data_IF_034291290407
#
_entry.id   IF_034291290407
#
_cell.length_a   1.000
_cell.length_b   1.000
_cell.length_c   1.000
_cell.angle_alpha   90.00
_cell.angle_beta   90.00
_cell.angle_gamma   90.00
#
_symmetry.space_group_name_H-M   'P 1'
#
loop_
_entity.id
_entity.type
_entity.pdbx_description
1 polymer ?
#
# COMPACT_ATOMS: atom_id res chain seq x y z
N UNK A 1 3.33 23.57 10.92
CA UNK A 1 2.27 22.24 10.38
C UNK A 1 3.14 21.28 11.10
N UNK A 2 2.68 21.49 12.68
CA UNK A 2 3.70 19.85 13.36
C UNK A 2 3.69 18.90 13.02
N UNK A 3 4.65 18.24 12.41
CA UNK A 3 5.09 16.84 11.62
C UNK A 3 4.68 16.44 13.34
N UNK A 4 4.08 15.08 13.65
CA UNK A 4 3.85 14.17 14.26
C UNK A 4 5.01 13.44 14.57
N UNK A 5 5.84 13.08 15.74
CA UNK A 5 6.59 12.62 16.17
C UNK A 5 6.38 10.66 15.39
N UNK A 6 8.06 10.86 15.19
CA UNK A 6 7.74 9.65 14.39
C UNK A 6 6.82 8.02 14.86
N UNK A 7 7.07 8.35 16.24
CA UNK A 7 5.53 7.14 16.96
C UNK A 7 4.51 7.75 17.06
N UNK A 8 3.62 8.89 16.91
CA UNK A 8 2.45 8.98 16.90
C UNK A 8 1.39 8.91 15.52
N UNK A 9 2.06 8.66 14.40
CA UNK A 9 1.27 8.15 13.17
C UNK A 9 1.46 6.00 13.32
N UNK A 10 1.84 5.63 13.97
CA UNK A 10 2.20 4.31 13.89
C UNK A 10 0.71 3.51 13.76
N UNK A 11 0.04 2.28 13.04
CA UNK A 11 -1.06 1.78 13.42
C UNK A 11 -1.32 0.89 13.76
N UNK A 12 0.26 0.37 13.89
CA UNK A 12 0.08 -1.40 14.96
C UNK A 12 1.81 -1.29 14.89
N UNK A 13 2.42 -2.05 15.92
CA UNK A 13 3.76 -2.15 15.84
C UNK A 13 3.76 -4.40 16.42
N UNK A 14 4.78 -4.69 15.81
CA UNK A 14 4.83 -6.51 16.30
C UNK A 14 6.36 -6.76 16.29
N UNK A 15 7.55 -6.77 17.40
CA UNK A 15 8.49 -6.95 17.29
C UNK A 15 9.61 -5.67 16.78
N UNK A 16 10.25 -5.86 15.42
CA UNK A 16 10.75 -5.07 14.77
C UNK A 16 10.35 -4.87 13.33
N UNK A 17 8.74 -5.03 13.55
CA UNK A 17 8.09 -4.49 12.74
C UNK A 17 6.97 -3.28 13.33
N UNK A 18 6.73 -2.53 12.01
CA UNK A 18 5.42 -1.60 12.35
C UNK A 18 4.57 -0.93 10.68
N UNK A 19 3.11 -1.02 11.15
CA UNK A 19 2.37 -0.93 10.32
C UNK A 19 2.01 0.96 10.26
N UNK A 20 2.40 1.59 9.19
CA UNK A 20 1.49 3.08 8.81
C UNK A 20 1.31 2.98 7.33
N UNK A 21 0.82 4.51 6.93
CA UNK A 21 1.15 5.25 6.22
C UNK A 21 2.04 5.63 5.98
N UNK A 22 2.20 5.78 4.28
CA UNK A 22 3.27 6.44 3.44
C UNK A 22 3.53 8.08 3.81
N UNK A 23 4.80 8.42 4.58
CA UNK A 23 4.76 9.55 4.56
C UNK A 23 5.47 11.05 3.98
N UNK A 24 6.05 9.98 2.61
CA UNK A 24 6.50 11.16 1.57
C UNK A 24 5.77 10.32 0.14
N UNK A 25 6.53 11.14 -1.16
CA UNK A 25 6.47 10.88 -2.86
C UNK A 25 7.15 9.84 -2.83
N UNK A 26 8.35 9.62 -2.02
CA UNK A 26 9.32 8.89 -2.09
C UNK A 26 9.07 7.45 -1.63
N UNK A 27 8.65 7.30 -0.67
CA UNK A 27 8.30 6.18 -0.06
C UNK A 27 6.58 5.36 -0.88
N UNK A 28 6.11 6.33 -1.55
CA UNK A 28 5.10 5.71 -2.70
C UNK A 28 5.87 4.96 -3.56
N UNK A 29 6.56 5.74 -4.21
CA UNK A 29 7.75 5.26 -5.11
C UNK A 29 8.11 3.88 -5.17
N UNK A 30 8.38 3.60 -3.67
CA UNK A 30 9.44 2.61 -3.03
C UNK A 30 8.22 1.45 -2.98
N UNK A 31 6.84 1.92 -2.85
CA UNK A 31 6.17 1.02 -2.74
C UNK A 31 5.47 0.37 -4.04
N UNK A 32 5.58 1.35 -4.85
CA UNK A 32 5.39 0.66 -6.47
C UNK A 32 6.67 -0.36 -6.99
N UNK A 33 7.73 -0.06 -6.64
CA UNK A 33 8.90 -1.04 -6.86
C UNK A 33 8.56 -2.16 -6.46
N UNK A 34 8.02 -2.37 -5.16
CA UNK A 34 8.35 -3.18 -4.07
C UNK A 34 7.29 -4.15 -5.12
N UNK A 35 6.01 -3.76 -5.06
CA UNK A 35 4.35 -4.24 -6.02
C UNK A 35 5.03 -4.53 -7.50
N UNK A 36 6.04 -3.48 -8.20
CA UNK A 36 6.47 -4.66 -9.26
C UNK A 36 7.28 -5.66 -9.45
N UNK A 37 8.37 -5.63 -8.32
CA UNK A 37 9.25 -6.92 -7.98
C UNK A 37 7.92 -8.41 -7.50
N UNK A 38 6.84 -7.61 -6.17
CA UNK A 38 6.72 -9.38 -6.50
C UNK A 38 5.30 -9.50 -7.60
N UNK A 39 4.65 -8.28 -8.30
CA UNK A 39 3.67 -8.88 -9.24
C UNK A 39 4.24 -9.05 -10.57
N UNK A 40 5.32 -8.79 -11.15
CA UNK A 40 5.86 -8.67 -12.48
C UNK A 40 6.95 -9.59 -12.27
N UNK A 41 7.88 -9.81 -11.56
CA UNK A 41 9.33 -10.47 -11.70
C UNK A 41 8.96 -11.77 -10.64
N UNK A 42 8.45 -11.78 -9.91
CA UNK A 42 8.09 -12.93 -8.67
C UNK A 42 6.95 -14.09 -9.50
N UNK A 43 5.73 -13.37 -9.52
CA UNK A 43 4.04 -13.89 -9.79
C UNK A 43 4.63 -13.96 -11.21
N UNK A 44 5.11 -13.46 -12.01
CA UNK A 44 5.18 -13.79 -13.44
C UNK A 44 4.04 -12.68 -14.49
N UNK A 45 3.36 -11.63 -13.82
CA UNK A 45 2.55 -11.17 -14.54
C UNK A 45 3.40 -10.17 -16.03
N UNK A 46 2.30 -9.78 -16.43
CA UNK A 46 2.83 -9.37 -17.65
C UNK A 46 2.85 -7.51 -17.18
N UNK A 47 3.84 -7.15 -17.50
CA UNK A 47 3.53 -5.88 -17.18
C UNK A 47 3.39 -4.57 -18.73
N UNK A 48 3.01 -3.99 -18.50
CA UNK A 48 2.67 -3.10 -19.45
C UNK A 48 3.92 -2.11 -20.05
N UNK A 49 4.25 -1.36 -20.90
CA UNK A 49 5.31 -0.88 -21.72
C UNK A 49 5.71 0.42 -20.40
N UNK A 50 5.17 0.94 -19.79
CA UNK A 50 5.36 1.78 -18.71
C UNK A 50 6.06 1.82 -17.32
N UNK A 51 5.20 0.00 -16.78
CA UNK A 51 5.88 -0.36 -15.61
C UNK A 51 6.78 -1.45 -16.06
N UNK A 52 7.08 -1.87 -17.34
CA UNK A 52 8.26 -2.38 -18.00
C UNK A 52 9.88 -1.50 -17.49
N UNK A 53 9.61 0.20 -18.11
CA UNK A 53 10.43 0.45 -18.41
C UNK A 53 10.83 1.45 -17.31
N UNK A 54 9.59 1.78 -16.36
CA UNK A 54 10.14 2.62 -14.91
C UNK A 54 10.42 1.76 -13.51
N UNK A 55 10.19 0.01 -14.15
CA UNK A 55 10.07 -0.67 -13.17
C UNK A 55 9.54 -0.80 -11.73
N UNK A 56 8.03 -0.06 -12.16
CA UNK A 56 6.91 0.51 -10.80
C UNK A 56 5.47 -0.16 -11.59
N UNK A 57 5.08 -0.73 -10.65
CA UNK A 57 3.51 -0.75 -10.74
C UNK A 57 2.95 0.24 -10.06
N UNK A 58 2.53 1.22 -11.25
CA UNK A 58 1.53 2.32 -11.00
C UNK A 58 0.74 2.52 -11.82
N UNK A 59 -0.58 3.07 -11.35
CA UNK A 59 -1.79 3.74 -12.21
C UNK A 59 -2.22 4.79 -11.63
N UNK A 60 -3.48 5.18 -12.09
CA UNK A 60 -3.77 6.87 -11.97
C UNK A 60 -4.13 7.00 -10.71
N UNK A 61 -4.68 5.81 -9.74
CA UNK A 61 -5.09 5.72 -8.40
C UNK A 61 -4.00 5.70 -7.64
N UNK A 62 -2.81 6.10 -7.82
CA UNK A 62 -1.71 5.86 -6.88
C UNK A 62 -1.57 7.64 -6.20
N UNK A 63 -2.32 8.62 -7.06
CA UNK A 63 -1.89 9.90 -6.79
C UNK A 63 -3.20 10.35 -5.28
N UNK A 64 -3.99 9.52 -5.10
CA UNK A 64 -5.05 9.66 -4.03
C UNK A 64 -5.74 8.72 -3.29
N UNK A 65 -4.51 7.46 -3.37
CA UNK A 65 -4.92 6.15 -2.39
C UNK A 65 -3.84 6.65 -1.18
N UNK A 66 -4.88 6.47 0.02
CA UNK A 66 -3.75 6.00 0.88
C UNK A 66 -2.91 4.96 0.65
N UNK A 67 -1.54 5.07 0.98
CA UNK A 67 -0.45 3.96 0.66
C UNK A 67 -0.18 2.95 2.20
N UNK A 68 -0.44 2.30 2.45
CA UNK A 68 -0.16 1.08 3.97
C UNK A 68 1.24 0.43 3.61
N UNK A 69 1.60 0.85 4.53
CA UNK A 69 3.14 -0.10 4.36
C UNK A 69 3.59 -0.38 6.02
N UNK A 70 3.90 -1.62 5.53
CA UNK A 70 4.61 -2.46 7.04
C UNK A 70 6.11 -2.74 6.51
N UNK A 71 6.79 -1.90 7.71
CA UNK A 71 8.31 -1.73 7.95
C UNK A 71 8.94 -2.38 8.65
N UNK A 72 10.04 -3.00 8.44
CA UNK A 72 10.96 -3.77 9.03
C UNK A 72 12.09 -2.60 9.62
N UNK A 73 11.29 -2.34 10.89
CA UNK A 73 13.14 -1.53 11.40
C UNK A 73 14.33 -2.22 11.43
N UNK A 74 15.04 -1.11 10.71
CA UNK A 74 16.66 -1.55 10.84
C UNK A 74 17.57 -0.61 11.88
N UNK A 75 18.49 -1.06 12.72
CA UNK A 75 19.43 -0.47 12.90
C UNK A 75 21.06 0.12 11.85
N UNK A 76 20.73 1.61 11.59
CA UNK A 76 21.66 2.31 11.08
C UNK A 76 21.29 1.99 9.07
N UNK A 77 22.45 1.68 8.69
CA UNK A 77 22.15 2.02 7.07
C UNK A 77 21.81 0.69 6.73
N UNK A 78 21.49 -0.36 7.23
CA UNK A 78 21.03 -1.51 6.93
C UNK A 78 19.58 -1.66 5.93
N UNK A 79 19.43 -0.80 5.25
CA UNK A 79 17.99 -0.64 4.66
C UNK A 79 18.25 -1.61 3.54
N UNK A 80 17.68 -2.58 3.40
CA UNK A 80 17.29 -3.27 2.58
C UNK A 80 17.21 -2.96 0.55
N UNK A 81 17.06 -3.80 -0.29
CA UNK A 81 16.26 -3.12 -1.44
C UNK A 81 15.35 -2.25 -1.63
N UNK A 82 14.18 -2.23 -0.69
CA UNK A 82 13.08 -0.75 -0.55
C UNK A 82 13.42 -0.79 0.67
N UNK A 83 14.40 0.12 0.72
CA UNK A 83 14.89 1.21 1.95
C UNK A 83 13.82 2.24 2.29
N UNK A 84 13.36 2.62 3.23
CA UNK A 84 12.48 3.67 3.53
C UNK A 84 13.46 4.37 5.32
N UNK A 85 12.71 5.64 5.28
CA UNK A 85 13.97 7.02 6.52
C UNK A 85 14.27 5.54 7.68
N UNK A 86 13.25 4.91 8.68
CA UNK A 86 12.53 4.16 9.41
C UNK A 86 13.11 2.76 8.93
N UNK A 87 13.68 2.01 8.50
CA UNK A 87 14.40 0.57 7.97
C UNK A 87 13.67 0.18 6.73
N UNK A 88 13.05 -1.15 6.45
CA UNK A 88 12.83 -1.48 4.96
C UNK A 88 11.47 -2.00 4.49
N UNK A 89 11.40 -1.75 4.08
CA UNK A 89 9.52 -1.36 3.46
C UNK A 89 9.57 -3.13 2.83
N UNK A 90 8.63 -4.15 3.78
CA UNK A 90 7.98 -5.53 3.56
C UNK A 90 7.00 -5.90 2.75
N UNK A 91 5.89 -4.68 2.96
CA UNK A 91 4.49 -5.12 2.57
C UNK A 91 4.23 -3.88 2.42
N UNK A 92 3.15 -4.22 1.76
CA UNK A 92 2.10 -2.57 0.92
C UNK A 92 0.49 -3.10 0.34
N UNK A 93 -0.37 -1.98 1.32
CA UNK A 93 -1.89 -2.06 1.07
C UNK A 93 -2.31 -0.92 0.16
N UNK A 94 -3.30 -0.93 -0.60
CA UNK A 94 -3.40 0.49 -1.40
C UNK A 94 -4.97 0.43 -0.89
N UNK A 95 -5.05 1.94 0.04
CA UNK A 95 -6.28 1.68 0.36
C UNK A 95 -7.16 3.18 -0.24
N UNK A 96 -8.52 3.07 -0.85
CA UNK A 96 -9.42 4.10 -1.45
C UNK A 96 -10.33 4.19 -0.65
N UNK A 97 -10.54 5.43 0.08
CA UNK A 97 -11.87 6.14 0.67
C UNK A 97 -12.82 6.14 -0.16
N UNK A 98 -13.97 5.75 0.35
CA UNK A 98 -15.29 6.22 -0.67
C UNK A 98 -15.37 7.58 -1.06
N UNK A 99 -15.28 8.38 -0.29
CA UNK A 99 -15.23 10.25 -0.66
C UNK A 99 -13.97 10.60 -1.27
N UNK A 100 -13.01 10.04 -1.21
CA UNK A 100 -12.27 9.99 -2.08
C UNK A 100 -12.17 9.62 -3.87
N UNK A 101 -12.71 8.05 -3.36
CA UNK A 101 -13.16 7.48 -5.00
C UNK A 101 -14.05 8.69 -6.04
N UNK A 102 -15.13 8.78 -4.75
CA UNK A 102 -16.38 10.02 -5.70
C UNK A 102 -15.92 11.24 -6.76
N UNK A 103 -14.86 11.53 -5.80
CA UNK A 103 -14.19 12.93 -6.31
C UNK A 103 -13.70 12.86 -7.53
N UNK A 104 -12.79 11.28 -7.84
CA UNK A 104 -12.00 11.14 -8.56
C UNK A 104 -12.31 9.92 -9.88
N UNK A 105 -13.75 9.77 -10.07
CA UNK A 105 -13.93 9.16 -10.99
C UNK A 105 -14.28 7.43 -10.58
N UNK A 106 -14.45 7.29 -9.22
CA UNK A 106 -15.18 5.80 -8.56
C UNK A 106 -13.78 5.25 -8.01
N UNK A 107 -14.40 4.06 -7.80
CA UNK A 107 -13.42 3.23 -7.33
C UNK A 107 -12.71 2.03 -8.49
N UNK A 108 -11.63 1.35 -8.29
CA UNK A 108 -10.64 1.14 -9.04
C UNK A 108 -11.83 -0.53 -9.40
N UNK A 109 -12.39 -0.87 -8.84
CA UNK A 109 -13.45 -2.10 -8.73
C UNK A 109 -14.61 -1.82 -9.53
N UNK A 110 -14.61 -0.63 -10.03
CA UNK A 110 -16.16 -0.13 -11.01
C UNK A 110 -15.41 -0.51 -12.56
N UNK A 111 -14.19 -0.57 -12.84
CA UNK A 111 -13.84 -0.86 -14.14
C UNK A 111 -13.68 -2.06 -14.76
N UNK A 112 -14.31 -3.04 -13.61
CA UNK A 112 -13.98 -4.87 -13.85
C UNK A 112 -15.97 -5.33 -13.35
N UNK A 113 -16.22 -4.90 -12.41
CA UNK A 113 -17.42 -5.34 -11.70
C UNK A 113 -18.31 -3.57 -11.68
N UNK A 114 -19.83 -4.11 -12.02
CA UNK A 114 -20.93 -3.40 -11.09
C UNK A 114 -21.35 -3.00 -10.25
N UNK A 115 -20.41 -1.93 -8.93
CA UNK A 115 -20.95 -2.29 -7.22
C UNK A 115 -21.97 -1.14 -7.10
N UNK A 116 -22.52 -0.16 -8.32
CA UNK A 116 -23.54 0.71 -7.89
C UNK A 116 -24.56 0.06 -7.15
N UNK A 117 -25.44 -1.30 -7.63
CA UNK A 117 -26.62 -1.98 -6.49
C UNK A 117 -25.68 -1.98 -5.02
N UNK A 118 -24.55 -2.47 -4.68
CA UNK A 118 -24.19 -2.38 -3.40
C UNK A 118 -23.94 -1.46 -2.97
N UNK A 119 -23.71 -0.89 -3.23
CA UNK A 119 -23.57 1.35 -3.02
C UNK A 119 -24.80 1.19 -2.46
N UNK A 120 -25.54 1.57 -3.45
CA UNK A 120 -27.28 2.24 -3.12
C UNK A 120 -27.57 0.90 -2.18
N UNK A 121 -27.63 -0.36 -1.90
CA UNK A 121 -28.11 -1.06 -0.86
C UNK A 121 -28.04 -1.07 0.66
N UNK A 122 -26.61 0.04 0.54
CA UNK A 122 -26.11 0.21 2.07
C UNK A 122 -25.77 1.57 1.70
N UNK A 123 -26.75 2.68 1.90
CA UNK A 123 -26.78 4.10 2.04
C UNK A 123 -25.75 4.99 2.95
N UNK A 124 -26.06 4.00 4.44
CA UNK A 124 -25.42 4.43 5.67
C UNK A 124 -23.94 4.06 5.82
N UNK A 125 -23.44 3.24 4.99
CA UNK A 125 -21.55 3.01 5.18
C UNK A 125 -20.60 3.53 4.29
N UNK A 126 -19.85 3.77 5.35
CA UNK A 126 -18.66 3.89 3.86
C UNK A 126 -17.99 2.94 3.90
N UNK A 127 -17.34 2.71 2.14
CA UNK A 127 -16.93 1.66 1.70
C UNK A 127 -15.41 2.41 1.94
N UNK A 128 -14.44 1.66 1.75
CA UNK A 128 -12.70 1.31 2.05
C UNK A 128 -12.40 0.08 0.78
N UNK A 129 -12.36 0.71 -0.24
CA UNK A 129 -11.73 -0.02 -1.32
C UNK A 129 -10.11 -0.88 -0.95
N UNK A 130 -9.49 -2.20 -0.72
CA UNK A 130 -8.54 -2.56 -0.48
C UNK A 130 -7.86 -3.67 -1.99
N UNK A 131 -6.54 -2.63 -2.45
CA UNK A 131 -6.38 -3.47 -3.36
C UNK A 131 -4.87 -3.07 -3.30
N UNK A 132 -4.02 -4.18 -4.32
CA UNK A 132 -2.44 -3.49 -4.37
C UNK A 132 -1.92 -4.45 -3.04
N UNK A 133 -2.33 -5.26 -2.64
CA UNK A 133 -1.87 -6.11 -1.50
C UNK A 133 -0.68 -7.16 -1.81
N UNK A 134 -0.08 -6.98 -1.38
CA UNK A 134 1.45 -7.31 -1.65
C UNK A 134 2.71 -7.40 -0.56
N UNK A 135 3.30 -8.73 -0.17
CA UNK A 135 4.40 -8.97 1.01
C UNK A 135 5.20 -9.21 0.02
N UNK A 136 6.77 -9.14 0.37
CA UNK A 136 7.70 -9.67 0.03
C UNK A 136 8.37 -10.98 0.62
N UNK A 137 8.51 -12.28 -0.24
CA UNK A 137 8.18 -13.82 -0.15
C UNK A 137 9.06 -13.98 1.18
N UNK A 138 9.87 -13.49 1.88
CA UNK A 138 10.50 -14.22 3.03
C UNK A 138 9.95 -13.24 4.49
N UNK A 139 8.86 -12.21 3.97
CA UNK A 139 7.75 -12.01 5.05
C UNK A 139 6.55 -12.48 4.86
N UNK A 140 6.18 -13.26 4.16
CA UNK A 140 4.72 -13.62 4.14
C UNK A 140 4.47 -15.08 5.29
N UNK A 141 4.30 -14.11 6.55
CA UNK A 141 4.44 -14.37 7.87
C UNK A 141 3.09 -13.75 8.31
N UNK A 142 2.03 -14.77 9.60
CA UNK A 142 1.05 -14.20 10.00
C UNK A 142 1.13 -12.99 10.32
N UNK A 143 2.44 -12.73 11.28
CA UNK A 143 2.83 -11.40 12.05
C UNK A 143 2.67 -9.99 10.80
N UNK A 144 2.79 -10.00 9.82
CA UNK A 144 3.07 -8.94 8.93
C UNK A 144 1.40 -8.61 7.95
N UNK A 145 0.77 -9.84 7.61
CA UNK A 145 -0.79 -10.17 7.15
C UNK A 145 -1.75 -9.37 8.73
N UNK A 146 -1.24 -9.71 10.13
CA UNK A 146 -1.99 -9.23 10.64
C UNK A 146 -1.98 -7.80 11.06
N UNK A 147 -0.57 -7.28 10.69
CA UNK A 147 -0.13 -5.91 11.11
C UNK A 147 -1.13 -5.22 9.56
N UNK A 148 -1.06 -5.95 8.67
CA UNK A 148 -1.72 -4.89 7.46
C UNK A 148 -3.26 -4.66 8.00
N UNK A 149 -3.84 -5.87 8.54
CA UNK A 149 -5.03 -5.83 8.55
C UNK A 149 -5.41 -5.20 9.85
N UNK A 150 -4.24 -4.70 10.66
CA UNK A 150 -4.51 -3.68 12.05
C UNK A 150 -4.30 -2.40 10.96
N UNK A 151 -3.63 -2.12 9.95
CA UNK A 151 -3.71 -0.66 9.77
C UNK A 151 -5.28 0.11 9.09
N UNK A 152 -5.62 -1.20 8.31
CA UNK A 152 -6.59 -0.54 7.70
C UNK A 152 -7.96 -0.51 8.94
#
# INVERSE_FOLDING_TARGET
MDRLSPEQDLLGTRNDMCVRLTRSEREVATAQELRFSVFYEELKASPDTAASHSRRDADRFDAFCDHLIVVRRTAGNEAGKFGVDDGEMVGTYRLLRQSVAEQNGGFYTQSEFDIAPLLAAKPTLKFLELGRSCVLKQYRTKPVVELLWQGI
#
